data_IF_093072081587
#
_entry.id   IF_093072081587
#
_cell.length_a   1.000
_cell.length_b   1.000
_cell.length_c   1.000
_cell.angle_alpha   90.00
_cell.angle_beta   90.00
_cell.angle_gamma   90.00
#
_symmetry.space_group_name_H-M   'P 1'
#
loop_
_entity.id
_entity.type
_entity.pdbx_description
1 polymer ?
#
# COMPACT_ATOMS: atom_id res chain seq x y z
N UNK A 1 -7.63 -6.60 -21.10
CA UNK A 1 -6.79 -7.29 -19.13
C UNK A 1 -5.87 -7.68 -19.46
N UNK A 2 -4.68 -6.98 -18.52
CA UNK A 2 -3.25 -7.25 -18.44
C UNK A 2 -3.53 -8.37 -17.38
N UNK A 3 -2.55 -9.74 -18.56
CA UNK A 3 -3.00 -11.16 -18.28
C UNK A 3 -1.71 -11.25 -16.77
N UNK A 4 -0.79 -10.43 -16.59
CA UNK A 4 0.00 -10.56 -15.18
C UNK A 4 -0.70 -9.95 -13.90
N UNK A 5 -1.59 -9.08 -14.67
CA UNK A 5 -2.54 -8.56 -12.80
C UNK A 5 -3.73 -9.60 -13.02
N UNK A 6 -4.16 -9.82 -14.11
CA UNK A 6 -5.13 -11.19 -13.66
C UNK A 6 -4.71 -12.36 -12.83
N UNK A 7 -3.19 -12.58 -13.52
CA UNK A 7 -2.83 -13.92 -12.59
C UNK A 7 -2.65 -13.61 -11.03
N UNK A 8 -2.05 -12.32 -10.95
CA UNK A 8 -1.25 -12.03 -9.47
C UNK A 8 -3.18 -12.04 -8.56
N UNK A 9 -4.14 -11.32 -9.12
CA UNK A 9 -5.65 -11.17 -8.31
C UNK A 9 -5.49 -12.61 -8.15
N UNK A 10 -5.81 -13.36 -8.75
CA UNK A 10 -6.36 -14.69 -8.74
C UNK A 10 -5.53 -15.13 -7.50
N UNK A 11 -4.02 -15.41 -7.41
CA UNK A 11 -3.37 -15.52 -6.58
C UNK A 11 -3.24 -14.80 -4.88
N UNK A 12 -3.37 -13.73 -5.09
CA UNK A 12 -3.67 -12.79 -4.12
C UNK A 12 -4.95 -13.01 -3.59
N UNK A 13 -6.10 -13.09 -3.94
CA UNK A 13 -7.15 -13.88 -3.55
C UNK A 13 -7.56 -15.39 -3.49
N UNK A 14 -6.67 -15.99 -3.80
CA UNK A 14 -7.31 -17.62 -3.39
C UNK A 14 -6.27 -18.21 -2.73
N UNK A 15 -5.03 -17.73 -2.58
CA UNK A 15 -3.63 -18.95 -2.00
C UNK A 15 -4.09 -18.57 -0.56
N UNK A 16 -3.81 -19.62 0.18
CA UNK A 16 -3.77 -19.79 1.44
C UNK A 16 -3.06 -18.74 2.42
N UNK A 17 -1.50 -18.54 1.94
CA UNK A 17 -0.56 -17.17 2.12
C UNK A 17 -1.78 -15.97 2.34
N UNK A 18 -2.20 -16.09 1.16
CA UNK A 18 -2.74 -14.39 0.88
C UNK A 18 -3.72 -14.19 2.27
N UNK A 19 -4.86 -15.81 2.12
CA UNK A 19 -5.71 -15.43 3.13
C UNK A 19 -5.32 -15.23 4.51
N UNK A 20 -4.06 -15.65 4.46
CA UNK A 20 -3.52 -15.38 5.99
C UNK A 20 -3.04 -14.23 6.12
N UNK A 21 -2.25 -13.67 4.96
CA UNK A 21 -2.24 -11.59 5.34
C UNK A 21 -3.68 -11.38 5.58
N UNK A 22 -4.38 -11.35 4.75
CA UNK A 22 -5.49 -10.26 4.37
C UNK A 22 -6.11 -10.89 5.93
N UNK A 23 -6.25 -11.98 6.56
CA UNK A 23 -6.76 -12.63 7.82
C UNK A 23 -5.81 -11.31 9.14
N UNK A 24 -4.53 -11.65 8.95
CA UNK A 24 -3.65 -11.08 9.53
C UNK A 24 -4.23 -9.30 9.72
N UNK A 25 -3.87 -8.96 8.37
CA UNK A 25 -4.56 -7.67 8.30
C UNK A 25 -6.00 -7.28 9.29
N UNK A 26 -6.80 -7.94 8.74
CA UNK A 26 -8.63 -7.62 9.21
C UNK A 26 -8.44 -8.20 10.74
N UNK A 27 -7.72 -8.93 11.30
CA UNK A 27 -7.58 -9.11 13.19
C UNK A 27 -6.60 -7.83 14.06
N UNK A 28 -5.62 -7.14 12.92
CA UNK A 28 -5.18 -5.85 13.78
C UNK A 28 -6.51 -4.66 13.34
N UNK A 29 -7.08 -4.73 12.55
CA UNK A 29 -8.12 -3.49 12.43
C UNK A 29 -9.31 -4.16 13.08
N UNK A 30 -9.39 -5.08 13.21
CA UNK A 30 -10.47 -5.61 14.21
C UNK A 30 -10.31 -5.15 16.07
N UNK A 31 -8.86 -5.66 16.22
CA UNK A 31 -8.56 -5.25 17.31
C UNK A 31 -8.60 -3.70 17.85
N UNK A 32 -8.15 -2.92 17.00
CA UNK A 32 -8.57 -1.70 17.10
C UNK A 32 -8.91 -1.00 16.96
N UNK A 33 -10.50 -1.70 16.22
CA UNK A 33 -11.98 -1.26 15.95
C UNK A 33 -12.85 -1.79 17.60
N UNK A 34 -12.15 -3.00 18.14
CA UNK A 34 -12.36 -3.12 19.88
C UNK A 34 -12.14 -2.50 20.64
N UNK A 35 -10.94 -2.05 20.76
CA UNK A 35 -10.26 -1.20 21.69
C UNK A 35 -10.51 0.30 21.27
N UNK A 36 -11.33 0.67 20.45
CA UNK A 36 -12.28 1.56 20.18
C UNK A 36 -13.41 1.75 20.45
N UNK A 37 -13.92 0.97 21.24
CA UNK A 37 -15.14 0.88 22.20
C UNK A 37 -15.32 1.52 23.20
N UNK A 38 -16.55 2.19 23.63
CA UNK A 38 -16.46 2.98 24.91
C UNK A 38 -16.49 1.29 25.94
N UNK A 39 -15.88 1.69 27.10
CA UNK A 39 -16.31 0.74 28.63
C UNK A 39 -17.68 0.31 28.73
N UNK A 40 -18.88 2.00 28.47
CA UNK A 40 -20.08 1.62 28.64
C UNK A 40 -20.90 2.38 27.70
N UNK A 41 -21.88 1.97 26.90
CA UNK A 41 -22.41 2.60 25.62
C UNK A 41 -23.76 4.01 26.34
N UNK A 42 -23.74 3.81 27.69
CA UNK A 42 -24.43 5.03 27.94
C UNK A 42 -23.96 6.16 28.31
N UNK A 43 -22.48 6.13 27.97
CA UNK A 43 -21.80 7.57 27.89
C UNK A 43 -21.16 8.05 27.07
N UNK A 44 -22.04 7.74 25.96
CA UNK A 44 -21.58 8.04 24.56
C UNK A 44 -20.98 9.74 24.50
N UNK A 45 -21.78 10.27 24.83
CA UNK A 45 -21.03 11.96 24.43
C UNK A 45 -20.25 12.64 25.49
N UNK A 46 -20.16 12.13 26.32
CA UNK A 46 -18.28 11.98 27.75
C UNK A 46 -17.36 11.05 27.05
N UNK A 47 -17.34 10.72 26.09
CA UNK A 47 -16.12 9.74 25.63
C UNK A 47 -15.78 10.27 24.05
N UNK A 48 -16.24 10.77 23.53
CA UNK A 48 -16.15 11.23 21.90
C UNK A 48 -14.60 11.93 21.85
N UNK A 49 -13.33 10.70 22.27
CA UNK A 49 -12.36 11.03 22.05
C UNK A 49 -11.90 11.36 20.64
N UNK A 50 -11.79 12.38 20.21
CA UNK A 50 -11.35 12.87 18.55
C UNK A 50 -9.94 11.99 18.28
N UNK A 51 -10.20 11.30 17.06
CA UNK A 51 -8.76 11.16 16.84
C UNK A 51 -8.43 9.36 16.79
N UNK A 52 -9.41 8.81 17.32
CA UNK A 52 -9.22 7.32 16.98
C UNK A 52 -9.34 6.44 15.61
N UNK A 53 -10.70 7.31 14.88
CA UNK A 53 -11.03 7.22 13.25
C UNK A 53 -9.59 7.23 12.72
N UNK A 54 -8.98 8.57 13.00
CA UNK A 54 -7.53 8.84 11.82
C UNK A 54 -6.93 7.81 12.54
N UNK A 55 -6.36 7.24 13.53
CA UNK A 55 -5.48 6.29 14.04
C UNK A 55 -5.74 5.00 13.20
N UNK A 56 -6.81 4.40 13.13
CA UNK A 56 -7.31 3.41 12.54
C UNK A 56 -7.27 3.27 10.98
N UNK A 57 -7.35 4.68 10.69
CA UNK A 57 -6.97 4.93 9.26
C UNK A 57 -5.68 5.07 8.66
N UNK A 58 -4.66 5.49 9.62
CA UNK A 58 -3.36 5.64 9.59
C UNK A 58 -2.61 4.10 9.72
N UNK A 59 -3.34 3.58 10.90
CA UNK A 59 -2.45 1.90 10.98
C UNK A 59 -3.15 1.38 9.26
N UNK A 60 -4.22 1.48 8.80
CA UNK A 60 -4.80 0.93 7.99
C UNK A 60 -3.74 1.07 7.04
N UNK A 61 -3.48 2.42 7.02
CA UNK A 61 -2.47 2.79 5.50
C UNK A 61 -1.56 1.75 5.69
N UNK A 62 -0.68 2.59 6.73
CA UNK A 62 0.73 1.84 7.04
C UNK A 62 0.89 0.05 7.07
N UNK A 63 -0.27 -0.69 6.94
CA UNK A 63 -0.64 -2.21 7.10
C UNK A 63 -0.49 -2.17 5.52
N UNK A 64 -1.84 -1.25 5.19
CA UNK A 64 -1.52 -1.53 3.79
C UNK A 64 -0.46 -1.34 2.87
N UNK A 65 0.22 -0.32 2.39
CA UNK A 65 2.03 -0.19 2.09
C UNK A 65 2.43 -0.72 2.53
N UNK A 66 2.74 -1.67 3.66
CA UNK A 66 3.71 -2.60 4.12
C UNK A 66 3.27 -3.96 3.57
N UNK A 67 1.80 -4.45 3.45
CA UNK A 67 1.55 -5.89 3.00
C UNK A 67 2.17 -5.52 1.41
N UNK A 68 1.67 -4.58 0.88
CA UNK A 68 1.39 -4.64 -0.87
C UNK A 68 3.41 -4.20 -1.29
N UNK A 69 3.52 -3.78 -0.48
CA UNK A 69 5.11 -3.67 -1.16
C UNK A 69 5.97 -5.00 -0.65
N UNK A 70 5.56 -5.76 0.87
CA UNK A 70 6.25 -6.25 1.02
C UNK A 70 6.33 -7.78 0.47
N UNK A 71 4.82 -7.85 -0.08
CA UNK A 71 4.66 -8.72 -1.66
C UNK A 71 5.50 -8.60 -2.93
N UNK A 72 5.35 -7.38 -2.43
CA UNK A 72 6.04 -6.98 -4.34
C UNK A 72 7.92 -7.04 -4.34
N UNK A 73 8.53 -6.93 -3.11
CA UNK A 73 10.02 -6.92 -2.62
C UNK A 73 9.85 -8.56 -2.50
N UNK A 74 8.95 -9.11 -2.71
CA UNK A 74 9.12 -10.73 -2.18
C UNK A 74 9.59 -11.21 -1.31
N UNK A 75 9.68 -10.07 -0.03
CA UNK A 75 9.83 -10.80 0.88
C UNK A 75 8.77 -11.39 1.76
N UNK A 76 7.75 -11.39 1.45
CA UNK A 76 6.32 -12.22 1.84
C UNK A 76 5.82 -12.61 0.20
N UNK A 77 6.23 -13.98 -0.15
CA UNK A 77 6.13 -14.78 -1.37
C UNK A 77 4.55 -15.36 -1.01
N UNK A 78 3.68 -15.17 -2.22
CA UNK A 78 2.46 -15.22 -2.44
C UNK A 78 2.51 -16.77 -3.41
N UNK A 79 2.23 -17.99 -3.24
CA UNK A 79 2.40 -19.19 -3.92
C UNK A 79 1.82 -19.00 -5.25
N UNK A 80 2.81 -19.46 -5.94
CA UNK A 80 1.97 -19.19 -7.65
C UNK A 80 2.46 -18.04 -8.45
N UNK A 81 2.04 -16.73 -7.35
CA UNK A 81 2.67 -15.44 -8.57
C UNK A 81 4.00 -15.41 -8.42
N UNK A 82 4.26 -15.49 -9.93
CA UNK A 82 5.36 -15.44 -10.70
C UNK A 82 5.88 -14.09 -10.37
N UNK A 83 7.64 -14.02 -10.40
CA UNK A 83 8.49 -12.55 -9.91
C UNK A 83 8.95 -12.23 -11.48
N UNK A 84 9.41 -11.13 -11.36
CA UNK A 84 9.70 -10.26 -12.41
C UNK A 84 10.89 -11.23 -12.92
N UNK A 85 11.43 -12.07 -12.48
CA UNK A 85 12.63 -12.41 -12.86
C UNK A 85 12.32 -13.78 -13.69
N UNK A 86 10.98 -14.19 -13.45
CA UNK A 86 10.63 -15.34 -14.10
C UNK A 86 9.62 -15.17 -15.43
N UNK A 87 8.72 -13.70 -15.09
CA UNK A 87 8.42 -13.28 -16.08
C UNK A 87 9.31 -12.72 -17.33
N UNK A 88 10.30 -12.44 -16.80
CA UNK A 88 11.15 -11.80 -17.86
C UNK A 88 11.61 -13.29 -19.22
N UNK A 89 11.28 -14.30 -18.51
CA UNK A 89 11.94 -15.44 -18.96
C UNK A 89 10.94 -15.51 -20.14
N UNK A 90 9.31 -14.97 -19.84
CA UNK A 90 7.94 -15.23 -20.28
C UNK A 90 8.23 -14.15 -21.91
N UNK A 91 6.86 -14.68 -22.78
CA UNK A 91 6.82 -14.20 -23.94
C UNK A 91 5.91 -12.99 -23.69
N UNK A 92 5.37 -12.35 -22.50
CA UNK A 92 4.56 -11.18 -22.43
C UNK A 92 5.85 -9.80 -22.51
N UNK A 93 5.72 -8.66 -23.31
CA UNK A 93 5.89 -7.26 -23.40
C UNK A 93 6.50 -7.21 -22.10
N UNK A 94 7.70 -6.31 -21.98
CA UNK A 94 8.15 -5.96 -20.81
C UNK A 94 7.23 -4.68 -20.13
N UNK A 95 7.32 -4.11 -20.57
CA UNK A 95 5.53 -2.62 -20.36
C UNK A 95 4.66 -3.87 -19.93
N UNK A 96 3.97 -4.67 -20.54
CA UNK A 96 2.82 -5.18 -19.92
C UNK A 96 3.17 -6.27 -18.49
N UNK A 97 4.03 -6.58 -18.29
CA UNK A 97 4.95 -7.04 -16.72
C UNK A 97 4.94 -5.99 -15.84
N UNK A 98 6.00 -4.85 -16.81
CA UNK A 98 6.02 -3.73 -15.17
C UNK A 98 4.42 -3.08 -14.71
N UNK A 99 3.86 -2.85 -16.05
CA UNK A 99 2.36 -2.33 -15.62
C UNK A 99 1.53 -3.34 -14.90
N UNK A 100 1.57 -4.46 -15.07
CA UNK A 100 0.95 -5.71 -14.47
C UNK A 100 1.22 -5.78 -13.12
N UNK A 101 2.44 -6.10 -12.57
CA UNK A 101 2.98 -5.79 -11.29
C UNK A 101 2.19 -4.73 -10.89
N UNK A 102 2.42 -3.27 -10.88
CA UNK A 102 2.26 -2.27 -10.29
C UNK A 102 0.64 -1.83 -10.32
N UNK A 103 -0.57 -2.26 -10.73
CA UNK A 103 -1.69 -2.78 -11.16
C UNK A 103 -1.87 -3.54 -10.15
N UNK A 104 -1.16 -4.68 -10.12
CA UNK A 104 -1.61 -6.13 -9.18
C UNK A 104 -1.17 -5.43 -7.54
N UNK A 105 -0.39 -4.43 -7.10
CA UNK A 105 -0.08 -3.54 -6.03
C UNK A 105 -1.42 -2.87 -6.09
N UNK A 106 -1.71 -2.12 -6.93
CA UNK A 106 -3.07 -1.34 -6.28
C UNK A 106 -4.31 -1.97 -6.24
N UNK A 107 -4.65 -2.84 -7.11
CA UNK A 107 -5.83 -4.10 -6.74
C UNK A 107 -5.69 -4.25 -5.16
N UNK A 108 -4.22 -5.11 -4.77
CA UNK A 108 -4.43 -5.83 -3.75
C UNK A 108 -4.24 -4.44 -2.28
N UNK A 109 -4.00 -3.40 -2.64
CA UNK A 109 -4.07 -1.92 -1.78
C UNK A 109 -5.89 -1.55 -1.76
N UNK A 110 -6.02 -1.61 -2.47
CA UNK A 110 -7.85 -1.38 -2.78
C UNK A 110 -8.46 -2.59 -1.74
N UNK A 111 -8.22 -3.55 -2.18
CA UNK A 111 -8.68 -4.33 -1.71
C UNK A 111 -8.60 -4.61 0.09
N UNK A 112 -7.72 -4.26 0.71
CA UNK A 112 -7.17 -4.15 1.76
C UNK A 112 -8.11 -3.29 2.56
N UNK A 113 -8.12 -2.07 1.71
CA UNK A 113 -9.03 -0.58 2.04
C UNK A 113 -10.98 -1.00 1.63
N UNK A 114 -10.86 -1.64 1.10
CA UNK A 114 -12.16 -2.01 0.69
C UNK A 114 -12.57 -3.10 2.31
N UNK A 115 -11.87 -4.11 2.59
CA UNK A 115 -11.84 -5.00 3.70
C UNK A 115 -12.13 -4.02 5.43
N UNK A 116 -10.99 -3.38 4.69
CA UNK A 116 -10.82 -2.50 6.43
C UNK A 116 -12.12 -1.98 6.19
N UNK A 117 -12.67 -0.97 5.74
CA UNK A 117 -13.87 -0.24 5.44
C UNK A 117 -15.07 -0.45 6.67
N UNK A 118 -15.84 -1.64 6.01
CA UNK A 118 -16.70 -1.83 7.19
C UNK A 118 -16.22 -1.62 8.81
N UNK A 119 -14.86 -1.85 8.79
CA UNK A 119 -14.39 -2.17 10.71
C UNK A 119 -14.14 -0.20 11.33
N UNK A 120 -13.31 0.23 10.36
CA UNK A 120 -13.61 1.61 9.87
C UNK A 120 -14.32 2.52 10.44
N UNK A 121 -16.22 2.12 9.29
CA UNK A 121 -17.24 2.48 9.50
C UNK A 121 -18.04 2.01 11.01
N UNK A 122 -17.90 1.33 11.54
CA UNK A 122 -18.11 1.21 12.56
C UNK A 122 -17.18 1.81 14.24
N UNK A 123 -16.17 2.01 13.69
CA UNK A 123 -15.82 3.35 14.60
C UNK A 123 -16.06 5.10 14.74
N UNK A 124 -15.96 4.99 13.23
CA UNK A 124 -16.74 6.17 12.87
C UNK A 124 -18.00 6.45 13.34
N UNK A 125 -18.66 5.56 12.84
CA UNK A 125 -19.95 5.59 14.11
C UNK A 125 -20.29 5.73 15.23
N UNK A 126 -19.31 5.22 16.16
CA UNK A 126 -19.42 5.09 17.92
C UNK A 126 -19.15 6.18 18.07
N UNK A 127 -18.20 7.05 17.01
CA UNK A 127 -17.12 8.70 17.63
C UNK A 127 -18.22 9.72 16.94
N UNK A 128 -18.79 9.21 16.44
CA UNK A 128 -19.80 10.27 15.40
C UNK A 128 -19.06 11.06 14.63
N UNK A 129 -18.44 10.63 13.98
CA UNK A 129 -17.38 11.06 12.96
C UNK A 129 -17.62 10.52 11.07
N UNK A 130 -16.99 11.75 10.33
CA UNK A 130 -17.64 11.55 8.93
C UNK A 130 -17.58 10.29 8.21
N UNK A 131 -18.52 9.49 7.72
CA UNK A 131 -17.86 8.10 6.84
C UNK A 131 -16.97 8.84 5.41
N UNK A 132 -17.06 10.10 5.45
CA UNK A 132 -16.00 10.93 4.06
C UNK A 132 -14.68 10.47 4.51
N UNK A 133 -14.17 10.57 5.74
CA UNK A 133 -13.12 10.49 5.80
C UNK A 133 -12.53 9.29 5.51
N UNK A 134 -12.82 8.51 5.15
CA UNK A 134 -12.74 6.64 5.30
C UNK A 134 -12.69 6.90 3.76
N UNK A 135 -13.29 7.09 2.66
CA UNK A 135 -12.91 7.92 1.18
C UNK A 135 -11.62 8.31 1.09
N UNK A 136 -11.43 9.64 1.89
CA UNK A 136 -10.71 10.38 1.79
C UNK A 136 -9.27 9.96 1.75
N UNK A 137 -8.94 8.86 2.65
CA UNK A 137 -8.15 8.41 3.44
C UNK A 137 -7.19 7.09 2.69
N UNK A 138 -8.63 6.93 1.70
CA UNK A 138 -8.49 5.25 0.57
C UNK A 138 -7.71 5.78 -0.34
N UNK A 139 -8.08 7.46 -0.75
CA UNK A 139 -7.26 7.94 -1.76
C UNK A 139 -5.88 8.00 -1.83
N UNK A 140 -5.47 8.45 -0.59
CA UNK A 140 -3.90 9.03 -0.07
C UNK A 140 -3.17 7.48 0.18
N UNK A 141 -3.74 6.78 0.76
CA UNK A 141 -4.07 5.45 1.17
C UNK A 141 -3.68 3.88 0.08
N UNK A 142 -4.30 4.16 -0.85
CA UNK A 142 -4.52 3.63 -2.05
C UNK A 142 -3.17 3.80 -3.18
N UNK A 143 -3.12 5.26 -2.88
CA UNK A 143 -2.01 6.08 -3.94
C UNK A 143 -0.32 5.45 -3.54
N UNK A 144 -0.51 6.14 -2.06
CA UNK A 144 0.67 5.41 -1.34
C UNK A 144 1.12 4.27 -1.04
N UNK A 145 0.60 3.18 -1.31
CA UNK A 145 0.57 1.30 -1.38
C UNK A 145 1.10 0.99 -2.27
N UNK A 146 0.17 1.87 -3.56
CA UNK A 146 0.68 1.75 -5.04
C UNK A 146 1.99 2.20 -5.36
N UNK A 147 2.25 3.38 -4.64
CA UNK A 147 3.80 3.84 -4.99
C UNK A 147 5.07 2.99 -4.22
N UNK A 148 4.60 2.37 -2.92
CA UNK A 148 5.55 1.16 -2.04
C UNK A 148 5.66 -0.13 -3.17
N UNK A 149 3.89 -0.48 -3.38
CA UNK A 149 4.28 -2.03 -4.23
C UNK A 149 5.10 -1.44 -5.27
N UNK A 150 5.06 -0.63 -5.98
CA UNK A 150 5.96 -0.47 -7.38
C UNK A 150 7.53 -0.15 -7.23
N UNK A 151 7.82 0.67 -5.98
CA UNK A 151 8.88 0.58 -5.32
C UNK A 151 9.40 -1.04 -5.16
N UNK A 152 8.83 -1.48 -4.30
CA UNK A 152 9.03 -3.15 -3.92
C UNK A 152 9.27 -3.97 -5.01
N UNK A 153 8.54 -3.76 -6.51
CA UNK A 153 8.48 -4.33 -7.61
C UNK A 153 10.01 -4.56 -7.91
N UNK A 154 10.48 -3.18 -8.05
CA UNK A 154 11.67 -2.62 -8.64
C UNK A 154 12.78 -3.12 -7.62
N UNK A 155 13.01 -3.03 -6.30
CA UNK A 155 14.01 -3.68 -5.47
C UNK A 155 13.75 -5.14 -5.96
N UNK A 156 12.96 -5.59 -6.03
CA UNK A 156 13.01 -7.58 -6.32
C UNK A 156 14.07 -7.37 -7.12
N UNK A 157 14.00 -6.65 -8.29
CA UNK A 157 14.90 -6.92 -9.34
C UNK A 157 16.31 -6.16 -9.18
N UNK A 158 15.97 -5.04 -8.41
CA UNK A 158 17.58 -4.41 -8.73
C UNK A 158 18.52 -5.15 -7.44
N UNK A 159 18.22 -5.65 -6.38
CA UNK A 159 18.91 -6.20 -5.45
C UNK A 159 18.53 -7.82 -5.44
N UNK A 160 19.93 -8.50 -5.39
CA UNK A 160 20.15 -9.70 -6.12
C UNK A 160 19.86 -10.93 -4.49
N UNK A 161 20.77 -9.71 -3.66
CA UNK A 161 20.76 -10.08 -2.10
C UNK A 161 19.12 -9.90 -1.36
N UNK A 162 19.21 -10.97 -0.92
CA UNK A 162 18.04 -10.77 0.02
C UNK A 162 17.79 -9.69 1.14
N UNK A 163 19.19 -9.64 1.74
CA UNK A 163 19.12 -8.93 2.91
C UNK A 163 19.24 -7.22 2.39
N UNK A 164 20.29 -6.88 1.31
CA UNK A 164 20.48 -5.69 1.15
C UNK A 164 18.87 -4.76 0.37
N UNK A 165 17.49 -6.16 -0.13
CA UNK A 165 16.87 -5.92 -0.45
C UNK A 165 15.49 -5.49 0.43
N UNK A 166 15.89 -5.99 1.52
CA UNK A 166 14.88 -6.16 2.87
C UNK A 166 15.43 -4.66 3.51
N UNK A 167 16.50 -4.41 3.46
CA UNK A 167 17.66 -3.37 4.13
C UNK A 167 16.68 -2.26 3.78
N UNK A 168 17.61 -2.32 2.25
CA UNK A 168 16.54 -0.53 1.15
C UNK A 168 14.97 -0.50 1.55
N UNK A 169 14.45 -1.76 1.31
CA UNK A 169 12.67 -1.68 1.88
C UNK A 169 12.18 -0.97 3.04
N UNK A 170 12.56 -1.43 4.23
CA UNK A 170 12.41 -0.83 5.34
C UNK A 170 13.13 0.48 5.34
N UNK A 171 13.94 0.78 5.04
CA UNK A 171 14.75 2.04 5.22
C UNK A 171 14.14 2.73 4.32
N UNK A 172 13.54 2.44 3.18
CA UNK A 172 12.60 2.92 2.55
C UNK A 172 11.52 3.54 3.28
N UNK A 173 10.66 2.54 3.61
CA UNK A 173 9.39 3.16 4.81
C UNK A 173 9.74 3.94 5.80
N UNK A 174 10.77 3.71 6.36
CA UNK A 174 11.18 4.63 7.47
C UNK A 174 11.47 5.94 6.70
N UNK A 175 12.32 5.94 6.09
CA UNK A 175 12.23 7.62 5.67
C UNK A 175 11.07 8.41 5.22
N UNK A 176 9.85 7.66 4.79
CA UNK A 176 8.61 7.99 3.81
C UNK A 176 7.84 8.23 5.17
N UNK A 177 7.83 7.53 5.94
CA UNK A 177 6.85 7.28 7.37
C UNK A 177 7.30 8.10 8.20
N UNK A 178 7.92 8.44 8.97
CA UNK A 178 8.55 8.82 9.80
C UNK A 178 9.72 9.94 9.58
N UNK A 179 10.68 9.24 8.53
CA UNK A 179 11.11 10.84 8.16
C UNK A 179 10.66 11.74 7.32
N UNK A 180 9.85 11.58 6.63
CA UNK A 180 9.11 12.61 5.58
C UNK A 180 7.91 13.65 6.90
N UNK A 181 7.70 13.06 8.08
CA UNK A 181 7.69 14.09 9.54
C UNK A 181 8.62 15.63 9.44
N UNK A 182 9.33 14.60 9.55
CA UNK A 182 10.29 15.73 9.63
C UNK A 182 10.93 16.64 8.45
N UNK A 183 10.40 16.80 7.78
CA UNK A 183 10.42 17.45 6.70
C UNK A 183 10.03 19.12 7.29
N UNK A 184 10.60 19.99 6.29
CA UNK A 184 9.79 21.47 6.92
C UNK A 184 8.68 21.52 6.39
N UNK A 185 7.34 22.56 6.16
CA UNK A 185 6.31 22.67 5.51
C UNK A 185 6.49 23.65 3.65
N UNK A 186 6.46 23.13 3.34
CA UNK A 186 4.97 22.05 2.70
C UNK A 186 5.55 20.58 3.10
N UNK A 187 7.16 20.25 2.99
CA UNK A 187 6.95 18.60 2.38
C UNK A 187 6.52 17.98 3.03
N UNK A 188 6.44 17.92 4.73
CA UNK A 188 5.76 17.24 5.65
C UNK A 188 4.91 16.54 4.90
N UNK A 189 4.13 17.11 4.20
CA UNK A 189 2.88 16.78 3.36
C UNK A 189 3.17 15.54 2.90
N UNK A 190 4.07 15.00 2.51
CA UNK A 190 4.97 13.86 1.38
C UNK A 190 4.82 12.55 2.62
N UNK A 191 4.39 13.09 3.66
CA UNK A 191 4.28 11.90 4.54
C UNK A 191 2.84 11.60 4.40
N UNK A 192 2.86 10.01 4.37
CA UNK A 192 1.47 8.72 4.08
C UNK A 192 0.71 9.75 5.47
N UNK A 193 1.13 9.82 6.40
CA UNK A 193 0.40 9.83 7.82
C UNK A 193 -0.21 11.49 8.24
N UNK A 194 0.88 12.40 7.63
CA UNK A 194 0.66 13.59 7.53
C UNK A 194 -0.57 13.52 6.46
N UNK A 195 -0.40 13.52 5.33
CA UNK A 195 -1.13 13.46 4.02
C UNK A 195 -2.38 13.29 4.52
N UNK A 196 -2.71 11.77 5.45
CA UNK A 196 -3.91 10.91 5.68
C UNK A 196 -4.41 12.14 6.43
N UNK A 197 -3.87 12.79 7.70
CA UNK A 197 -4.33 13.43 8.57
C UNK A 197 -4.71 14.59 7.91
N UNK A 198 -4.06 15.31 7.24
CA UNK A 198 -4.69 16.69 6.49
C UNK A 198 -6.04 16.25 5.51
N UNK A 199 -6.31 15.19 5.11
CA UNK A 199 -7.26 14.58 4.41
C UNK A 199 -8.54 14.29 4.81
N UNK A 200 -8.31 13.86 6.17
CA UNK A 200 -9.41 13.29 6.84
C UNK A 200 -9.31 14.82 7.57
N UNK A 201 -8.85 15.53 8.29
CA UNK A 201 -9.00 16.41 8.57
C UNK A 201 -9.92 17.77 8.54
N UNK A 202 -8.88 18.27 7.25
CA UNK A 202 -9.36 19.41 6.57
C UNK A 202 -9.81 19.21 4.93
N UNK A 203 -10.40 17.69 4.75
CA UNK A 203 -11.04 17.62 3.32
C UNK A 203 -9.81 17.07 2.09
N UNK A 204 -9.84 17.22 1.29
CA UNK A 204 -9.58 17.02 -0.02
C UNK A 204 -8.92 18.17 -0.47
N UNK A 205 -7.88 18.80 0.17
CA UNK A 205 -7.15 19.95 -0.31
C UNK A 205 -6.64 20.00 -1.69
N UNK A 206 -5.58 21.36 -2.37
CA UNK A 206 -4.71 20.87 -3.53
C UNK A 206 -3.51 19.87 -3.23
N UNK A 207 -3.45 20.24 -1.71
CA UNK A 207 -2.03 19.57 -1.32
C UNK A 207 -2.39 18.22 -0.86
N UNK A 208 -3.34 17.73 -0.83
CA UNK A 208 -3.86 16.45 -1.07
C UNK A 208 -3.64 15.42 -2.69
N UNK A 209 -3.78 16.88 -3.34
CA UNK A 209 -3.96 16.13 -4.57
C UNK A 209 -2.38 16.29 -5.41
N UNK A 210 -1.80 17.46 -4.80
CA UNK A 210 -0.17 17.58 -5.39
C UNK A 210 0.07 15.82 -4.54
N UNK A 211 0.05 15.65 -3.36
CA UNK A 211 1.42 14.07 -2.40
C UNK A 211 0.38 13.06 -3.76
N UNK A 212 -0.79 12.87 -3.59
CA UNK A 212 -1.61 11.59 -4.33
C UNK A 212 -0.73 11.31 -6.00
N UNK A 213 -0.57 12.73 -6.57
CA UNK A 213 -0.04 13.14 -7.83
C UNK A 213 1.78 12.18 -7.50
N UNK A 214 2.34 12.72 -7.11
CA UNK A 214 3.80 12.15 -6.26
C UNK A 214 3.65 10.75 -5.80
N UNK A 215 2.65 10.12 -5.44
CA UNK A 215 2.73 9.11 -5.27
C UNK A 215 2.51 8.10 -7.05
N UNK A 216 1.35 8.64 -7.46
CA UNK A 216 1.34 8.05 -8.82
C UNK A 216 2.39 7.93 -9.38
N UNK A 217 2.86 9.66 -9.83
CA UNK A 217 4.54 9.60 -10.57
C UNK A 217 5.68 8.78 -9.99
N UNK A 218 5.42 8.56 -8.72
CA UNK A 218 6.57 7.57 -8.50
C UNK A 218 6.06 6.45 -8.70
N UNK A 219 5.01 5.80 -8.91
CA UNK A 219 4.81 4.47 -9.29
C UNK A 219 5.05 4.00 -10.92
N UNK A 220 5.07 5.20 -11.40
CA UNK A 220 4.68 5.08 -13.11
C UNK A 220 6.59 5.56 -13.23
N UNK A 221 7.15 6.24 -12.93
CA UNK A 221 8.72 5.97 -12.66
C UNK A 221 9.33 4.90 -12.65
N UNK A 222 8.48 3.94 -11.33
CA UNK A 222 8.95 2.69 -11.23
C UNK A 222 8.65 1.78 -12.35
N UNK A 223 7.04 1.54 -13.04
CA UNK A 223 7.14 0.75 -14.45
C UNK A 223 7.75 1.23 -15.52
N UNK A 224 8.25 2.28 -15.36
CA UNK A 224 9.43 2.85 -16.63
C UNK A 224 10.94 2.15 -15.94
N UNK A 225 11.44 1.62 -14.62
CA UNK A 225 12.90 1.67 -14.56
C UNK A 225 12.49 -0.31 -14.44
N UNK A 226 11.31 -0.64 -14.17
CA UNK A 226 10.93 -1.89 -14.36
C UNK A 226 10.81 -2.60 -15.86
N UNK A 227 10.61 -2.41 -16.58
CA UNK A 227 10.40 -2.27 -17.77
C UNK A 227 11.36 -2.21 -18.71
N UNK A 228 12.90 -1.01 -18.44
CA UNK A 228 14.02 -1.15 -18.96
C UNK A 228 14.86 -2.11 -18.13
N UNK A 229 14.78 -2.63 -17.34
CA UNK A 229 15.47 -3.63 -16.01
C UNK A 229 15.17 -5.46 -16.94
N UNK A 230 13.78 -5.23 -17.27
CA UNK A 230 13.77 -6.71 -17.79
C UNK A 230 13.93 -6.79 -19.23
N UNK A 231 13.79 -5.48 -20.00
CA UNK A 231 14.23 -5.63 -21.65
C UNK A 231 16.02 -5.78 -21.23
N UNK A 232 16.50 -5.32 -20.01
CA UNK A 232 18.32 -5.41 -20.21
C UNK A 232 18.41 -7.15 -19.91
N UNK A 233 17.76 -7.67 -19.00
CA UNK A 233 17.35 -9.19 -18.87
C UNK A 233 17.52 -10.00 -19.78
N UNK A 234 16.19 -9.49 -20.53
CA UNK A 234 16.28 -10.46 -21.70
C UNK A 234 17.72 -10.37 -22.72
N UNK A 235 17.96 -9.03 -23.33
CA UNK A 235 19.55 -9.13 -23.61
C UNK A 235 20.64 -10.05 -23.32
N UNK A 236 20.42 -9.53 -22.28
CA UNK A 236 22.22 -10.72 -21.53
C UNK A 236 21.65 -11.90 -21.70
N UNK A 237 20.44 -12.33 -21.26
CA UNK A 237 20.31 -14.18 -21.33
C UNK A 237 20.37 -14.21 -22.84
N UNK A 238 20.22 -13.24 -23.77
CA UNK A 238 20.61 -13.61 -25.11
C UNK A 238 21.77 -13.49 -25.85
N UNK A 239 22.77 -12.90 -24.55
CA UNK A 239 24.23 -12.71 -25.03
C UNK A 239 25.46 -14.41 -24.40
N UNK A 240 24.58 -14.40 -23.40
CA UNK A 240 25.04 -16.14 -22.87
C UNK A 240 25.12 -17.00 -23.20
#
# INVERSE_FOLDING_TARGET
>A
MNPVLRADVRYRLGSSKALTLHTLFLVIIALLTFLSLPPDLARLDELRQGGLVLASLIVSAVLTMYFTSACAAGEIGIDGEKSVWDLAASSFPAGTIALGKVLSAASFAALQWLLAGPFVAVVAGIRGESLMAILRAALVGIAAATAFGATGTFYSIMFESDFARSFAHWTTLLAVIVGGNALPSPWHALSPVRSLAIAVREGVRPTVWLVVGVYLLTAGICVGLVRRRVERIRIEARTT
#
